data_IF_987076473172
#
_entry.id   IF_987076473172
#
_cell.length_a   1.000
_cell.length_b   1.000
_cell.length_c   1.000
_cell.angle_alpha   90.00
_cell.angle_beta   90.00
_cell.angle_gamma   90.00
#
_symmetry.space_group_name_H-M   'P 1'
#
loop_
_entity.id
_entity.type
_entity.pdbx_description
1 polymer ?
#
# COMPACT_ATOMS: atom_id res chain seq x y z
N UNK A 1 -10.37 21.76 62.90
CA UNK A 1 -9.41 21.15 62.59
C UNK A 1 -9.91 20.33 61.53
N UNK A 2 -8.65 20.88 60.42
CA UNK A 2 -8.81 20.43 59.02
C UNK A 2 -7.87 19.66 58.02
N UNK A 3 -8.69 18.58 57.49
CA UNK A 3 -8.11 17.47 56.89
C UNK A 3 -8.76 17.37 55.41
N UNK A 4 -8.56 18.01 54.30
CA UNK A 4 -8.26 17.58 53.52
C UNK A 4 -8.64 16.50 52.55
N UNK A 5 -9.71 16.64 51.62
CA UNK A 5 -10.07 15.60 50.50
C UNK A 5 -8.97 15.02 49.39
N UNK A 6 -7.94 13.83 49.34
CA UNK A 6 -7.48 14.31 48.19
C UNK A 6 -7.94 13.85 46.78
N UNK A 7 -8.37 14.48 46.05
CA UNK A 7 -8.77 14.41 44.46
C UNK A 7 -7.76 13.00 43.66
N UNK A 8 -8.50 11.45 43.59
CA UNK A 8 -7.93 10.69 43.05
C UNK A 8 -8.47 10.95 41.53
N UNK A 9 -6.89 11.44 40.86
CA UNK A 9 -6.91 12.03 39.12
C UNK A 9 -7.67 10.57 38.79
N UNK A 10 -8.56 10.63 38.18
CA UNK A 10 -9.11 9.90 36.71
C UNK A 10 -7.87 9.95 35.59
N UNK A 11 -6.97 9.24 35.00
CA UNK A 11 -6.32 9.07 34.38
C UNK A 11 -6.82 8.47 33.23
N UNK A 12 -7.31 9.23 32.38
CA UNK A 12 -7.93 8.07 31.07
C UNK A 12 -6.64 8.57 29.86
N UNK A 13 -6.60 7.13 30.22
CA UNK A 13 -5.68 6.66 29.27
C UNK A 13 -6.24 6.06 27.87
N UNK A 14 -6.02 7.17 27.12
CA UNK A 14 -6.35 6.80 25.69
C UNK A 14 -5.69 5.71 25.59
N UNK A 15 -6.60 4.62 25.00
CA UNK A 15 -5.43 3.67 24.67
C UNK A 15 -5.56 3.51 22.82
N UNK A 16 -4.75 3.74 22.55
CA UNK A 16 -4.49 3.35 21.09
C UNK A 16 -4.71 2.18 20.63
N UNK A 17 -5.89 2.02 19.86
CA UNK A 17 -6.40 0.57 19.62
C UNK A 17 -5.11 0.67 18.04
N UNK A 18 -4.64 -0.10 18.24
CA UNK A 18 -3.52 -0.81 16.98
C UNK A 18 -3.84 -1.78 16.87
N UNK A 19 -5.00 -1.20 15.34
CA UNK A 19 -5.77 -2.21 14.70
C UNK A 19 -4.50 -3.28 14.04
N UNK A 20 -4.45 -4.62 14.35
CA UNK A 20 -3.70 -5.36 13.68
C UNK A 20 -4.58 -6.00 12.15
N UNK A 21 -4.02 -5.22 11.12
CA UNK A 21 -4.43 -5.68 10.05
C UNK A 21 -3.99 -7.24 9.58
N UNK A 22 -5.19 -7.97 9.33
CA UNK A 22 -4.59 -9.21 8.59
C UNK A 22 -5.39 -9.55 7.46
N UNK A 23 -4.77 -9.58 6.30
CA UNK A 23 -5.51 -9.89 5.16
C UNK A 23 -6.30 -9.94 4.42
N UNK A 24 -7.37 -9.32 5.10
CA UNK A 24 -8.81 -8.87 4.65
C UNK A 24 -8.79 -7.17 4.78
N UNK A 25 -7.77 -6.49 4.90
CA UNK A 25 -7.50 -5.35 5.41
C UNK A 25 -7.60 -3.84 4.52
N UNK A 26 -9.08 -3.74 3.85
CA UNK A 26 -9.05 -2.68 3.36
C UNK A 26 -8.84 -1.37 4.30
N UNK A 27 -8.13 -0.53 3.59
CA UNK A 27 -7.81 0.90 4.04
C UNK A 27 -8.05 1.85 2.97
N UNK A 28 -8.67 2.75 3.72
CA UNK A 28 -9.26 4.20 3.17
C UNK A 28 -8.04 5.17 2.92
N UNK A 29 -7.77 5.47 1.65
CA UNK A 29 -7.52 7.53 1.43
C UNK A 29 -8.05 7.79 0.61
N UNK A 30 -8.05 9.02 1.27
CA UNK A 30 -8.69 10.33 0.63
C UNK A 30 -10.50 9.83 0.13
N UNK A 31 -11.05 8.79 0.32
CA UNK A 31 -12.26 8.29 -0.57
C UNK A 31 -12.37 7.31 -1.54
N UNK A 32 -10.71 6.76 -1.72
CA UNK A 32 -10.63 5.06 -2.14
C UNK A 32 -10.51 4.40 -0.66
N UNK A 33 -11.06 3.24 -1.03
CA UNK A 33 -10.96 1.93 -0.35
C UNK A 33 -10.24 1.14 -1.52
N UNK A 34 -8.92 0.49 -0.40
CA UNK A 34 -7.75 -0.37 -0.76
C UNK A 34 -7.55 -1.77 -0.58
N UNK A 35 -7.35 -2.75 -1.41
CA UNK A 35 -7.79 -3.71 -0.60
C UNK A 35 -6.21 -4.85 -1.80
N UNK A 36 -5.40 -4.82 -0.80
CA UNK A 36 -4.12 -6.03 -1.43
C UNK A 36 -4.51 -7.12 -1.65
N UNK A 37 -4.73 -7.66 -2.71
CA UNK A 37 -5.04 -9.18 -3.40
C UNK A 37 -3.98 -10.33 -3.32
N UNK A 38 -2.97 -10.16 -3.56
CA UNK A 38 -1.71 -10.92 -4.14
C UNK A 38 -0.21 -10.15 -4.28
N UNK A 39 0.89 -10.89 -4.44
CA UNK A 39 2.29 -11.07 -4.73
C UNK A 39 2.44 -11.96 -5.49
N UNK A 40 3.24 -11.43 -6.32
CA UNK A 40 3.78 -12.43 -7.59
C UNK A 40 5.07 -11.79 -7.90
N UNK A 41 5.89 -12.79 -8.50
CA UNK A 41 7.03 -12.25 -8.45
C UNK A 41 7.74 -12.67 -10.07
N UNK A 42 8.00 -11.88 -10.90
CA UNK A 42 8.57 -12.21 -12.42
C UNK A 42 9.81 -11.17 -12.82
N UNK A 43 10.60 -11.66 -14.21
CA UNK A 43 11.89 -11.14 -14.65
C UNK A 43 11.26 -9.62 -15.84
N UNK A 44 9.74 -10.16 -16.12
CA UNK A 44 9.50 -9.10 -17.12
C UNK A 44 8.10 -8.50 -16.17
N UNK A 45 7.21 -7.60 -16.65
CA UNK A 45 6.36 -6.72 -16.33
C UNK A 45 5.66 -6.03 -17.24
N UNK A 46 4.56 -5.68 -16.88
CA UNK A 46 4.07 -4.60 -17.44
C UNK A 46 4.24 -3.73 -16.44
N UNK A 47 4.76 -2.26 -17.22
CA UNK A 47 4.86 -1.30 -15.99
C UNK A 47 3.29 -0.15 -16.48
N UNK A 48 2.47 -0.59 -16.38
CA UNK A 48 1.36 0.37 -17.26
C UNK A 48 0.68 1.01 -16.03
N UNK A 49 0.65 2.51 -16.04
CA UNK A 49 -0.32 3.12 -15.40
C UNK A 49 -1.41 2.90 -14.68
N UNK A 50 -2.52 3.16 -13.54
CA UNK A 50 -3.58 2.70 -12.92
C UNK A 50 -4.68 3.54 -12.52
N UNK A 51 -5.87 3.80 -13.09
CA UNK A 51 -6.32 3.24 -13.95
C UNK A 51 -5.27 3.24 -14.97
N UNK A 52 -5.48 2.39 -16.73
CA UNK A 52 -4.84 2.64 -17.88
C UNK A 52 -4.75 3.67 -18.17
N UNK A 53 -3.20 4.21 -17.95
CA UNK A 53 -2.90 5.99 -18.42
C UNK A 53 -2.33 5.57 -19.59
N UNK A 54 -1.07 6.41 -19.61
CA UNK A 54 -0.45 6.59 -20.82
C UNK A 54 1.06 5.74 -20.85
N UNK A 55 1.62 5.44 -19.69
CA UNK A 55 2.61 4.74 -19.67
C UNK A 55 2.45 3.35 -19.91
N UNK A 56 3.14 2.64 -21.07
CA UNK A 56 2.74 1.68 -21.68
C UNK A 56 3.85 0.67 -21.57
N UNK A 57 5.18 1.14 -21.15
CA UNK A 57 6.62 0.35 -20.81
C UNK A 57 6.28 -1.10 -20.14
N UNK A 58 7.38 -1.98 -20.45
CA UNK A 58 7.30 -2.97 -19.90
C UNK A 58 8.64 -3.10 -19.34
N UNK A 59 8.96 -3.28 -17.99
CA UNK A 59 9.85 -3.79 -16.77
C UNK A 59 10.72 -5.24 -17.74
N UNK A 60 11.86 -5.17 -17.85
CA UNK A 60 12.19 -6.10 -17.94
C UNK A 60 14.24 -6.29 -17.44
N UNK A 61 14.33 -7.01 -16.25
CA UNK A 61 15.55 -7.55 -15.65
C UNK A 61 16.56 -8.04 -16.18
N UNK A 62 17.45 -7.64 -16.49
CA UNK A 62 18.72 -8.37 -17.25
C UNK A 62 18.96 -9.47 -16.60
N UNK A 63 19.31 -10.47 -17.50
CA UNK A 63 19.42 -11.87 -16.64
C UNK A 63 20.63 -12.19 -16.29
N UNK A 64 21.79 -11.14 -16.02
CA UNK A 64 22.59 -10.57 -15.22
C UNK A 64 22.75 -10.16 -13.97
N UNK A 65 21.65 -9.27 -13.62
CA UNK A 65 21.23 -8.97 -12.63
C UNK A 65 20.44 -10.01 -11.92
N UNK A 66 20.59 -9.56 -10.39
CA UNK A 66 20.01 -10.17 -9.26
C UNK A 66 19.38 -9.98 -8.30
N UNK A 67 17.92 -8.92 -9.23
CA UNK A 67 16.99 -8.44 -9.14
C UNK A 67 15.44 -8.84 -9.44
N UNK A 68 14.69 -8.51 -9.71
CA UNK A 68 12.90 -9.24 -9.77
C UNK A 68 12.07 -7.99 -9.73
N UNK A 69 10.86 -8.39 -9.81
CA UNK A 69 9.74 -7.51 -9.82
C UNK A 69 8.98 -8.22 -9.16
N UNK A 70 8.63 -7.91 -7.93
CA UNK A 70 7.48 -7.78 -6.94
C UNK A 70 6.22 -7.31 -7.74
N UNK A 71 5.53 -7.65 -8.09
CA UNK A 71 4.23 -7.08 -8.36
C UNK A 71 2.88 -7.24 -7.36
N UNK A 72 2.43 -5.90 -6.75
CA UNK A 72 1.03 -6.21 -5.63
C UNK A 72 -0.29 -6.03 -6.27
N UNK A 73 -0.63 -6.75 -6.58
CA UNK A 73 -2.12 -6.38 -6.94
C UNK A 73 -2.80 -5.94 -5.64
N UNK A 74 -3.75 -4.93 -5.86
CA UNK A 74 -4.79 -3.60 -5.27
C UNK A 74 -5.62 -4.09 -5.97
N UNK A 75 -6.46 -4.25 -5.05
CA UNK A 75 -8.21 -3.28 -5.75
C UNK A 75 -8.36 -2.26 -4.72
N UNK A 76 -8.91 -1.04 -6.05
CA UNK A 76 -9.56 -0.02 -5.85
C UNK A 76 -10.91 0.13 -6.15
N UNK A 77 -11.66 0.42 -5.21
CA UNK A 77 -13.02 1.18 -5.10
C UNK A 77 -13.09 2.31 -4.60
N UNK A 78 -13.44 3.84 -6.06
CA UNK A 78 -13.95 4.98 -5.24
C UNK A 78 -15.12 5.01 -4.60
N UNK A 79 -15.14 5.50 -3.56
CA UNK A 79 -16.70 6.21 -2.57
C UNK A 79 -16.47 7.32 -3.06
N UNK A 80 -18.14 7.69 -3.06
CA UNK A 80 -19.04 9.52 -3.27
C UNK A 80 -18.05 9.91 -2.44
N UNK A 81 -16.99 9.58 -1.82
CA UNK A 81 -16.48 10.95 -0.37
C UNK A 81 -15.44 11.17 -1.41
N UNK A 82 -14.77 10.61 -2.77
CA UNK A 82 -13.62 11.25 -2.71
C UNK A 82 -13.71 12.06 -3.84
N UNK A 83 -13.07 13.18 -3.20
CA UNK A 83 -12.95 14.63 -4.36
C UNK A 83 -12.17 15.25 -5.32
N UNK A 84 -11.59 13.87 -5.93
CA UNK A 84 -11.03 14.08 -7.04
C UNK A 84 -9.37 14.16 -6.67
N UNK A 85 -8.56 14.56 -7.76
CA UNK A 85 -6.90 15.46 -7.51
C UNK A 85 -6.13 13.53 -7.58
N UNK A 86 -4.59 14.38 -7.08
CA UNK A 86 -3.52 13.33 -7.83
C UNK A 86 -3.52 12.55 -6.67
N UNK A 87 -3.26 11.38 -6.72
CA UNK A 87 -2.86 10.15 -6.01
C UNK A 87 -1.39 9.88 -6.13
N UNK A 88 -0.50 9.89 -5.42
CA UNK A 88 0.40 9.66 -4.94
C UNK A 88 1.30 8.41 -5.48
N UNK A 89 2.52 8.17 -6.37
CA UNK A 89 2.99 6.52 -6.25
C UNK A 89 2.89 6.50 -4.83
N UNK A 90 2.79 4.40 -5.26
CA UNK A 90 2.87 3.61 -4.50
C UNK A 90 3.94 3.30 -3.84
N UNK A 91 4.97 3.29 -2.38
CA UNK A 91 5.87 2.75 -2.41
C UNK A 91 5.61 1.27 -1.24
N UNK A 92 6.89 0.46 -1.67
CA UNK A 92 6.84 -1.19 -1.14
C UNK A 92 7.64 -1.18 0.11
N UNK A 93 7.71 -1.74 1.10
CA UNK A 93 8.75 -2.04 2.08
C UNK A 93 8.86 -3.19 1.93
N UNK A 94 10.30 -3.58 2.61
CA UNK A 94 10.53 -4.42 2.95
C UNK A 94 10.32 -5.14 4.65
N UNK A 95 10.54 -6.59 5.18
CA UNK A 95 10.60 -6.59 6.59
C UNK A 95 11.78 -5.80 7.44
N UNK A 96 12.70 -5.54 6.77
CA UNK A 96 13.87 -4.54 7.05
C UNK A 96 13.52 -3.01 7.27
N UNK A 97 12.96 -2.42 6.54
CA UNK A 97 11.88 -1.60 6.50
C UNK A 97 12.79 -0.43 4.96
N UNK A 98 13.32 -1.50 4.10
CA UNK A 98 14.18 -0.67 3.19
C UNK A 98 12.65 -0.47 2.04
N UNK A 99 13.22 1.13 1.56
CA UNK A 99 11.96 1.33 0.46
C UNK A 99 12.21 1.06 -1.06
N UNK A 100 11.36 0.50 -1.95
CA UNK A 100 10.91 0.58 -3.16
C UNK A 100 10.45 1.65 -3.74
N UNK A 101 10.59 2.35 -4.77
CA UNK A 101 9.83 2.66 -5.83
C UNK A 101 9.26 1.63 -6.61
N UNK A 102 8.22 2.14 -7.43
CA UNK A 102 7.60 1.83 -8.71
C UNK A 102 7.59 2.84 -9.80
N UNK A 103 7.79 2.77 -11.28
CA UNK A 103 7.52 3.56 -12.33
C UNK A 103 6.24 4.20 -12.17
N UNK A 104 5.00 3.19 -12.10
CA UNK A 104 3.96 3.43 -12.41
C UNK A 104 3.43 4.70 -11.24
N UNK A 105 2.21 4.89 -12.19
CA UNK A 105 1.27 5.98 -11.52
C UNK A 105 -0.08 5.91 -11.68
N UNK A 106 -0.75 6.33 -10.08
CA UNK A 106 -2.40 6.38 -10.18
C UNK A 106 -2.65 7.79 -11.22
N UNK A 107 -3.74 6.91 -12.05
CA UNK A 107 -4.06 7.87 -13.45
C UNK A 107 -5.98 8.02 -13.73
N UNK A 108 -6.01 9.18 -13.55
CA UNK A 108 -8.03 9.00 -13.61
C UNK A 108 -8.40 8.33 -13.15
N UNK A 109 -8.17 8.30 -11.92
CA UNK A 109 -8.62 7.39 -10.46
C UNK A 109 -10.10 7.45 -10.55
N UNK A 110 -10.73 8.75 -10.70
CA UNK A 110 -12.08 8.58 -10.85
C UNK A 110 -13.09 7.66 -12.30
N UNK A 111 -12.51 7.31 -13.17
CA UNK A 111 -12.64 6.92 -14.59
C UNK A 111 -13.67 5.33 -13.65
N UNK A 112 -13.55 5.00 -13.05
CA UNK A 112 -14.49 3.86 -12.95
C UNK A 112 -14.38 3.95 -11.21
N UNK A 113 -15.68 3.57 -10.94
CA UNK A 113 -16.10 2.87 -9.26
C UNK A 113 -15.37 2.04 -8.99
N UNK A 114 -14.95 0.70 -9.73
CA UNK A 114 -13.75 0.02 -8.81
C UNK A 114 -13.04 -0.65 -10.54
N UNK A 115 -11.53 -0.35 -9.75
CA UNK A 115 -10.98 -1.11 -10.79
C UNK A 115 -9.91 -2.06 -9.88
N UNK A 116 -8.52 -2.39 -11.06
CA UNK A 116 -7.70 -3.37 -9.78
C UNK A 116 -6.54 -2.78 -11.02
N UNK A 117 -5.70 -2.69 -9.49
CA UNK A 117 -3.86 -2.31 -10.17
C UNK A 117 -2.93 -2.85 -10.07
N UNK A 118 -2.14 -3.33 -10.69
CA UNK A 118 -0.85 -3.90 -10.72
C UNK A 118 0.49 -2.87 -10.53
N UNK A 119 1.04 -2.66 -9.55
CA UNK A 119 2.01 -1.78 -9.13
C UNK A 119 3.19 -3.00 -9.33
N UNK A 120 4.22 -2.64 -10.14
CA UNK A 120 5.37 -3.38 -9.94
C UNK A 120 6.93 -2.90 -9.44
N UNK A 121 7.57 -3.46 -8.28
CA UNK A 121 8.51 -2.47 -8.22
C UNK A 121 9.75 -4.11 -8.01
N UNK A 122 11.38 -3.14 -8.48
CA UNK A 122 11.82 -3.74 -8.87
C UNK A 122 13.12 -3.81 -7.24
N UNK A 123 13.11 -5.02 -7.06
CA UNK A 123 13.62 -5.57 -5.81
C UNK A 123 14.77 -6.45 -5.91
N UNK A 124 15.91 -6.91 -4.62
CA UNK A 124 16.60 -7.95 -4.49
C UNK A 124 15.95 -9.43 -4.97
N UNK A 125 16.79 -10.34 -5.25
CA UNK A 125 15.88 -11.30 -5.46
C UNK A 125 15.73 -12.43 -4.32
N UNK A 126 14.43 -12.71 -4.05
CA UNK A 126 13.67 -13.28 -2.65
C UNK A 126 14.01 -12.43 -1.27
N UNK A 127 13.95 -11.18 -1.38
CA UNK A 127 13.02 -10.07 -0.67
C UNK A 127 12.21 -10.10 -0.47
N UNK A 128 11.53 -9.98 1.11
CA UNK A 128 10.48 -10.49 1.91
C UNK A 128 9.44 -9.14 1.87
N UNK A 129 8.67 -8.85 1.23
CA UNK A 129 8.06 -7.58 1.26
C UNK A 129 7.32 -7.76 2.51
N UNK A 130 6.57 -6.68 2.65
CA UNK A 130 5.97 -6.86 4.05
C UNK A 130 4.56 -5.61 4.02
N UNK A 131 4.76 -4.51 3.46
CA UNK A 131 3.66 -3.51 3.29
C UNK A 131 3.95 -2.61 2.10
N UNK A 132 2.80 -2.15 1.90
CA UNK A 132 2.58 -0.99 0.68
C UNK A 132 2.14 -0.02 1.32
N UNK A 133 2.28 1.09 0.66
CA UNK A 133 1.70 2.58 1.69
C UNK A 133 1.66 3.71 0.30
N UNK A 134 0.68 4.26 0.24
CA UNK A 134 0.46 5.13 -0.40
C UNK A 134 -0.11 6.67 0.75
N UNK A 135 1.22 7.16 0.61
CA UNK A 135 1.06 8.22 1.53
C UNK A 135 1.22 7.84 3.08
N UNK A 136 -0.24 7.85 3.81
CA UNK A 136 -0.07 7.68 5.74
C UNK A 136 -0.97 6.47 5.62
N UNK A 137 -1.80 6.01 4.65
CA UNK A 137 -2.68 4.31 4.23
C UNK A 137 -1.31 3.51 3.77
N UNK A 138 -1.33 2.55 4.41
CA UNK A 138 -0.65 1.37 4.65
C UNK A 138 -1.47 -0.29 4.64
N UNK A 139 -1.13 -0.72 3.86
CA UNK A 139 -1.63 -2.27 3.85
C UNK A 139 -0.33 -3.04 3.98
N UNK A 140 -0.97 -4.15 4.74
CA UNK A 140 0.32 -5.16 5.08
C UNK A 140 -0.05 -6.29 4.19
N UNK A 141 0.89 -6.42 3.41
CA UNK A 141 1.57 -7.60 2.41
C UNK A 141 1.79 -8.88 2.92
N UNK A 142 2.43 -9.01 4.18
CA UNK A 142 3.00 -10.19 4.65
C UNK A 142 2.35 -11.21 4.51
N UNK A 143 1.16 -11.19 4.58
CA UNK A 143 0.95 -12.41 4.62
C UNK A 143 0.32 -13.01 2.68
N UNK A 144 0.40 -12.01 2.22
CA UNK A 144 0.10 -12.70 0.92
C UNK A 144 1.42 -13.16 -0.20
N UNK A 145 2.62 -12.56 0.74
CA UNK A 145 4.13 -13.45 -0.16
C UNK A 145 3.84 -14.95 0.30
N UNK A 146 4.29 -15.90 -0.58
CA UNK A 146 4.12 -17.08 -1.28
C UNK A 146 5.38 -18.11 -1.50
#
# INVERSE_FOLDING_TARGET
MKIRIPRLGLVIALGFVVVQAGADDTVSYNGLELTAKSVSRSKRVSLQDCPPGENIVRGVIRPVEDNEFATIQIDVKVLPTFEGGDVPKPLLYDDAGNEYKTAQSFRDVDSKETYTCNFSFRVPKGTKVSRIAIEDASLDISSLEK
#
